data_IF_883480091073
#
_entry.id   IF_883480091073
#
_cell.length_a   1.000
_cell.length_b   1.000
_cell.length_c   1.000
_cell.angle_alpha   90.00
_cell.angle_beta   90.00
_cell.angle_gamma   90.00
#
_symmetry.space_group_name_H-M   'P 1'
#
loop_
_entity.id
_entity.type
_entity.pdbx_description
1 polymer ?
#
# COMPACT_ATOMS: atom_id res chain seq x y z
N UNK A 1 -18.26 -6.63 -10.59
CA UNK A 1 -16.81 -7.04 -9.07
C UNK A 1 -15.76 -7.53 -9.19
N UNK A 2 -16.18 -9.50 -10.36
CA UNK A 2 -14.94 -9.92 -9.95
C UNK A 2 -13.52 -9.57 -10.85
N UNK A 3 -13.63 -8.08 -11.84
CA UNK A 3 -12.85 -7.75 -12.36
C UNK A 3 -12.18 -6.79 -12.12
N UNK A 4 -13.01 -5.81 -10.76
CA UNK A 4 -12.51 -5.03 -10.29
C UNK A 4 -11.80 -5.46 -8.71
N UNK A 5 -12.03 -6.41 -8.62
CA UNK A 5 -11.25 -7.29 -7.82
C UNK A 5 -10.20 -7.44 -8.04
N UNK A 6 -9.82 -8.27 -9.22
CA UNK A 6 -8.67 -8.62 -9.89
C UNK A 6 -7.91 -7.42 -10.14
N UNK A 7 -8.17 -6.46 -10.28
CA UNK A 7 -7.67 -5.13 -10.58
C UNK A 7 -7.06 -4.51 -9.63
N UNK A 8 -7.39 -4.69 -8.11
CA UNK A 8 -7.14 -4.50 -7.05
C UNK A 8 -5.70 -5.34 -6.57
N UNK A 9 -6.29 -6.23 -6.87
CA UNK A 9 -5.55 -7.89 -6.05
C UNK A 9 -3.90 -7.71 -7.00
N UNK A 10 -4.08 -7.19 -8.18
CA UNK A 10 -2.49 -7.47 -8.95
C UNK A 10 -1.67 -6.14 -8.41
N UNK A 11 -1.81 -4.99 -7.57
CA UNK A 11 -1.29 -4.02 -7.50
C UNK A 11 -0.36 -4.55 -5.95
N UNK A 12 -0.40 -5.19 -5.23
CA UNK A 12 0.36 -5.43 -4.30
C UNK A 12 0.81 -7.32 -4.35
N UNK A 13 0.91 -7.36 -5.34
CA UNK A 13 1.88 -9.05 -5.47
C UNK A 13 3.14 -8.56 -5.71
N UNK A 14 2.99 -7.78 -6.66
CA UNK A 14 4.73 -7.08 -6.84
C UNK A 14 5.63 -6.96 -5.81
N UNK A 15 5.11 -6.23 -5.13
CA UNK A 15 6.53 -5.66 -3.92
C UNK A 15 6.79 -7.24 -3.08
N UNK A 16 6.39 -8.29 -3.09
CA UNK A 16 6.96 -9.41 -2.30
C UNK A 16 7.65 -10.37 -3.04
N UNK A 17 7.60 -9.83 -4.52
CA UNK A 17 8.59 -10.60 -5.93
C UNK A 17 9.73 -10.79 -5.73
N UNK A 18 10.68 -11.15 -4.70
CA UNK A 18 12.25 -11.30 -5.05
C UNK A 18 12.27 -12.76 -5.89
N UNK A 19 11.78 -12.48 -6.97
CA UNK A 19 12.47 -13.37 -8.43
C UNK A 19 13.58 -12.90 -8.79
N UNK A 20 14.63 -13.13 -7.88
CA UNK A 20 15.85 -12.60 -8.73
C UNK A 20 16.63 -14.22 -8.53
N UNK A 21 16.43 -15.61 -8.07
CA UNK A 21 16.77 -16.73 -7.64
C UNK A 21 16.44 -17.55 -8.03
N UNK A 22 15.54 -17.53 -9.27
CA UNK A 22 14.79 -18.74 -9.81
C UNK A 22 14.99 -19.26 -11.17
N UNK A 23 15.93 -18.55 -11.79
CA UNK A 23 16.70 -18.62 -13.42
C UNK A 23 17.90 -19.46 -12.92
N UNK A 24 17.85 -20.42 -12.43
CA UNK A 24 18.81 -21.90 -13.08
C UNK A 24 18.48 -23.22 -12.59
N UNK A 25 17.80 -23.65 -13.31
CA UNK A 25 16.84 -25.24 -13.53
C UNK A 25 17.10 -25.25 -14.75
N UNK A 26 17.72 -25.50 -15.85
CA UNK A 26 17.49 -26.54 -17.12
C UNK A 26 18.40 -27.84 -16.48
N UNK A 27 17.51 -28.84 -16.66
CA UNK A 27 18.01 -30.31 -16.01
C UNK A 27 19.54 -30.88 -16.89
N UNK A 28 20.49 -31.31 -16.43
CA UNK A 28 21.44 -32.01 -16.40
C UNK A 28 20.92 -33.27 -16.00
N UNK A 29 21.24 -34.34 -16.64
CA UNK A 29 21.33 -35.96 -15.93
C UNK A 29 22.06 -35.71 -14.93
N UNK A 30 21.48 -36.19 -13.47
CA UNK A 30 22.62 -36.88 -12.13
C UNK A 30 23.30 -38.43 -12.57
N UNK A 31 24.28 -37.76 -12.73
CA UNK A 31 25.93 -38.91 -12.49
C UNK A 31 26.08 -38.94 -10.53
N UNK A 32 25.63 -39.96 -9.88
CA UNK A 32 25.79 -40.02 -8.97
C UNK A 32 27.58 -40.42 -8.70
N UNK A 33 27.78 -39.20 -8.29
CA UNK A 33 29.18 -39.26 -7.14
C UNK A 33 29.19 -37.45 -6.62
N UNK A 34 28.88 -37.54 -5.54
CA UNK A 34 28.42 -35.98 -4.33
C UNK A 34 29.48 -35.81 -3.57
N UNK A 35 30.60 -35.25 -4.02
CA UNK A 35 31.52 -35.33 -2.50
C UNK A 35 30.86 -34.53 -1.26
N UNK A 36 31.53 -34.91 -0.22
CA UNK A 36 31.00 -33.98 1.19
C UNK A 36 30.87 -32.12 0.95
N UNK A 37 30.03 -32.08 1.24
CA UNK A 37 29.21 -30.51 0.84
C UNK A 37 30.32 -29.98 2.24
N UNK A 38 31.25 -28.46 1.58
CA UNK A 38 31.83 -27.76 2.58
C UNK A 38 30.87 -26.94 4.12
N UNK A 39 31.23 -27.32 4.73
CA UNK A 39 31.08 -26.39 6.06
C UNK A 39 30.18 -25.48 5.54
N UNK A 40 29.14 -25.57 6.41
CA UNK A 40 28.12 -23.85 6.07
C UNK A 40 29.16 -22.62 7.10
N UNK A 41 29.14 -21.91 6.40
CA UNK A 41 30.08 -20.63 7.10
C UNK A 41 29.25 -20.16 8.05
N UNK A 42 29.82 -19.73 9.28
CA UNK A 42 29.08 -19.44 10.56
C UNK A 42 28.08 -18.01 10.48
N UNK A 43 26.73 -18.24 11.52
CA UNK A 43 25.87 -17.57 11.15
C UNK A 43 26.69 -16.03 11.78
N UNK A 44 26.11 -15.43 10.89
CA UNK A 44 26.63 -13.48 11.09
C UNK A 44 25.36 -13.57 11.73
N UNK A 45 25.79 -13.08 13.25
CA UNK A 45 24.79 -12.05 14.14
C UNK A 45 24.46 -10.69 13.46
N UNK A 46 23.04 -10.87 13.22
CA UNK A 46 22.24 -9.45 12.92
C UNK A 46 22.94 -8.47 13.32
N UNK A 47 23.09 -7.18 12.54
CA UNK A 47 23.46 -6.23 13.00
C UNK A 47 22.27 -5.34 14.19
N UNK A 48 23.15 -5.20 15.20
CA UNK A 48 22.24 -4.41 16.01
C UNK A 48 21.10 -3.36 15.28
N UNK A 49 20.35 -3.28 15.73
CA UNK A 49 18.97 -2.45 15.96
C UNK A 49 19.42 -1.21 16.07
N UNK A 50 19.34 -0.10 15.21
CA UNK A 50 19.47 1.16 15.63
C UNK A 50 18.80 1.67 16.66
N UNK A 51 19.47 2.48 17.65
CA UNK A 51 18.82 2.78 18.92
C UNK A 51 17.45 3.20 18.29
N UNK A 52 16.66 2.77 19.21
CA UNK A 52 15.08 3.22 18.93
C UNK A 52 15.10 4.76 19.21
N UNK A 53 14.74 5.82 17.76
CA UNK A 53 14.46 7.13 18.40
C UNK A 53 13.59 7.25 19.26
N UNK A 54 13.83 8.38 20.56
CA UNK A 54 12.64 8.83 21.28
C UNK A 54 11.26 8.69 20.92
N UNK A 55 9.95 8.02 21.41
CA UNK A 55 8.66 8.58 20.60
C UNK A 55 8.53 10.24 20.58
N UNK A 56 8.44 10.69 19.56
CA UNK A 56 7.84 11.78 19.38
C UNK A 56 6.73 12.30 19.35
N UNK A 57 5.96 12.50 20.57
CA UNK A 57 4.30 12.91 20.83
C UNK A 57 3.92 13.87 19.82
N UNK A 58 2.73 13.87 19.86
CA UNK A 58 1.61 15.26 18.80
C UNK A 58 1.76 16.19 19.68
N UNK A 59 1.65 17.51 19.24
CA UNK A 59 1.59 18.90 19.61
C UNK A 59 0.53 19.02 20.80
N UNK A 60 0.79 19.81 21.48
CA UNK A 60 -0.54 20.06 23.02
C UNK A 60 -0.98 21.02 22.31
N UNK A 61 -1.06 22.54 21.24
CA UNK A 61 -1.95 23.23 20.89
C UNK A 61 -2.48 22.72 19.87
N UNK A 62 -4.26 22.81 19.95
CA UNK A 62 -4.97 22.75 19.00
C UNK A 62 -4.74 23.04 17.33
N UNK A 63 -4.65 23.98 17.05
CA UNK A 63 -3.99 24.70 15.46
C UNK A 63 -2.92 23.51 15.57
N UNK A 64 -1.93 23.36 16.13
CA UNK A 64 -0.95 23.13 15.63
C UNK A 64 -1.07 21.49 15.63
N UNK A 65 -1.72 20.17 16.57
CA UNK A 65 -2.22 19.37 16.07
C UNK A 65 -3.12 19.32 14.79
N UNK A 66 -4.13 19.97 14.53
CA UNK A 66 -4.45 20.46 13.13
C UNK A 66 -3.64 20.42 12.01
N UNK A 67 -3.15 21.10 12.06
CA UNK A 67 -1.82 21.19 10.99
C UNK A 67 -0.74 19.93 11.24
N UNK A 68 -0.17 19.31 11.94
CA UNK A 68 -0.07 17.50 12.47
C UNK A 68 -1.25 16.40 11.89
N UNK A 69 -1.97 16.89 12.10
CA UNK A 69 -3.40 16.00 11.42
C UNK A 69 -3.34 15.66 9.70
N UNK A 70 -3.11 17.68 9.10
CA UNK A 70 -3.17 17.37 7.51
C UNK A 70 -2.06 16.63 7.25
N UNK A 71 -0.96 17.30 7.78
CA UNK A 71 0.38 16.65 7.28
C UNK A 71 0.76 14.73 6.99
N UNK A 72 -0.10 14.51 8.44
CA UNK A 72 -0.29 12.74 8.09
C UNK A 72 -0.78 12.22 7.22
N UNK A 73 -2.35 12.94 6.86
CA UNK A 73 -3.45 12.57 6.02
C UNK A 73 -2.72 12.83 4.74
N UNK A 74 -1.99 13.90 4.28
CA UNK A 74 -0.67 14.33 2.81
C UNK A 74 -0.25 13.08 3.05
N UNK A 75 0.82 12.59 4.24
CA UNK A 75 1.95 11.76 4.13
C UNK A 75 1.29 10.39 3.69
N UNK A 76 0.20 9.76 4.32
CA UNK A 76 -0.45 8.49 4.11
C UNK A 76 -1.17 8.47 2.77
N UNK A 77 -1.44 9.76 2.76
CA UNK A 77 -2.34 9.68 1.06
C UNK A 77 -0.68 9.69 -0.30
N UNK A 78 0.19 9.76 -0.04
CA UNK A 78 1.62 9.93 -0.45
C UNK A 78 1.79 7.98 -0.83
N UNK A 79 1.87 7.44 0.36
CA UNK A 79 2.59 6.15 0.84
C UNK A 79 1.83 5.56 0.34
N UNK A 80 0.28 5.59 0.36
CA UNK A 80 -0.79 4.89 -0.33
C UNK A 80 -1.85 6.22 -1.10
N UNK A 81 -1.39 5.48 -2.67
CA UNK A 81 -2.20 6.73 -3.47
C UNK A 81 -2.67 6.17 -4.39
N UNK A 82 -3.96 5.68 -3.45
CA UNK A 82 -4.95 5.05 -3.72
C UNK A 82 -6.17 5.88 -4.52
N UNK A 83 -6.24 7.13 -4.60
CA UNK A 83 -6.82 8.20 -5.39
C UNK A 83 -6.38 8.72 -6.67
N UNK A 84 -5.33 8.50 -6.79
CA UNK A 84 -4.37 8.39 -7.85
C UNK A 84 -4.82 6.98 -8.84
N UNK A 85 -4.58 6.60 -8.01
CA UNK A 85 -5.35 4.76 -8.56
C UNK A 85 -6.19 4.75 -9.34
N UNK A 86 -6.86 4.97 -8.48
CA UNK A 86 -8.61 4.92 -8.76
C UNK A 86 -8.89 6.10 -10.19
N UNK A 87 -7.93 6.98 -10.31
CA UNK A 87 -7.98 7.99 -11.40
C UNK A 87 -7.64 7.47 -12.36
N UNK A 88 -6.37 6.83 -12.59
CA UNK A 88 -5.45 5.74 -13.51
C UNK A 88 -6.67 4.70 -13.66
N UNK A 89 -7.55 3.94 -13.12
CA UNK A 89 -8.46 3.22 -13.29
C UNK A 89 -9.68 3.88 -13.85
N UNK A 90 -9.91 4.94 -13.51
CA UNK A 90 -11.41 5.76 -14.70
C UNK A 90 -10.75 6.08 -15.65
N UNK A 91 -9.42 6.28 -16.33
CA UNK A 91 -9.07 6.75 -17.49
C UNK A 91 -9.43 5.60 -18.27
N UNK A 92 -8.66 4.42 -18.05
CA UNK A 92 -8.74 3.03 -18.82
C UNK A 92 -9.83 2.49 -19.01
N UNK A 93 -10.89 2.55 -17.76
CA UNK A 93 -11.90 1.88 -17.62
C UNK A 93 -13.98 2.61 -17.63
N UNK A 94 -14.29 3.20 -19.14
CA UNK A 94 -15.24 4.38 -18.94
C UNK A 94 -16.58 3.87 -18.31
N UNK A 95 -16.59 2.62 -17.93
CA UNK A 95 -17.75 2.44 -16.86
C UNK A 95 -17.58 2.40 -15.67
N UNK A 96 -16.18 2.18 -15.18
CA UNK A 96 -16.13 2.08 -13.27
C UNK A 96 -16.48 3.45 -13.25
N UNK A 97 -17.25 3.41 -11.44
CA UNK A 97 -16.76 1.91 -10.66
C UNK A 97 -17.91 0.92 -10.80
N UNK A 98 -18.70 1.13 -12.06
CA UNK A 98 -20.30 0.31 -12.53
C UNK A 98 -19.61 -0.86 -13.43
N UNK A 99 -20.70 -1.36 -13.51
CA UNK A 99 -20.31 -2.59 -14.67
C UNK A 99 -21.33 -2.19 -15.96
N UNK A 100 -20.67 -2.80 -17.69
CA UNK A 100 -21.04 -2.44 -18.82
C UNK A 100 -23.00 -2.68 -18.79
N UNK A 101 -23.08 -3.80 -17.75
CA UNK A 101 -24.20 -4.37 -17.72
C UNK A 101 -25.33 -3.70 -16.95
N UNK A 102 -24.89 -2.88 -15.92
CA UNK A 102 -25.71 -2.05 -15.07
C UNK A 102 -24.93 -0.92 -14.89
N UNK A 103 -25.60 0.32 -15.49
CA UNK A 103 -24.43 1.31 -16.05
C UNK A 103 -25.51 2.17 -15.07
N UNK A 104 -25.12 3.44 -13.72
CA UNK A 104 -25.76 4.40 -13.68
C UNK A 104 -26.07 5.56 -14.84
N UNK A 105 -26.93 6.36 -14.71
CA UNK A 105 -26.91 7.13 -15.81
C UNK A 105 -25.39 8.14 -15.85
N UNK A 106 -25.02 8.68 -16.78
CA UNK A 106 -24.18 9.50 -16.91
C UNK A 106 -23.92 10.40 -15.74
N UNK A 107 -24.72 11.09 -15.31
CA UNK A 107 -24.83 12.07 -14.50
C UNK A 107 -24.28 11.60 -13.23
N UNK A 108 -24.76 10.20 -12.71
CA UNK A 108 -24.42 9.48 -11.09
C UNK A 108 -22.79 9.01 -11.51
N UNK A 109 -22.74 8.69 -12.86
CA UNK A 109 -21.25 8.32 -12.82
C UNK A 109 -19.86 8.72 -12.97
N UNK A 110 -20.87 10.20 -13.23
CA UNK A 110 -19.76 11.63 -13.47
C UNK A 110 -19.76 12.00 -11.67
N UNK A 111 -20.61 12.33 -10.87
CA UNK A 111 -20.89 12.18 -10.10
C UNK A 111 -19.94 11.24 -9.10
N UNK A 112 -20.27 9.63 -8.96
CA UNK A 112 -19.39 8.61 -8.65
C UNK A 112 -18.37 8.92 -8.89
N UNK A 113 -17.47 8.93 -9.68
CA UNK A 113 -16.32 9.23 -10.31
C UNK A 113 -15.44 10.44 -9.60
N UNK A 114 -16.27 11.39 -9.09
CA UNK A 114 -15.64 12.78 -8.41
C UNK A 114 -15.70 12.90 -7.01
N UNK A 115 -16.72 11.64 -6.59
CA UNK A 115 -15.97 11.58 -5.01
C UNK A 115 -15.16 10.27 -4.59
N UNK A 116 -14.88 9.63 -5.80
CA UNK A 116 -13.83 8.07 -5.91
C UNK A 116 -12.34 8.73 -6.10
N UNK A 117 -12.15 10.54 -6.59
CA UNK A 117 -10.97 11.11 -6.70
C UNK A 117 -10.18 11.40 -5.52
N UNK A 118 -9.22 11.62 -5.38
CA UNK A 118 -7.97 11.90 -4.42
C UNK A 118 -8.83 12.48 -3.32
N UNK A 119 -9.83 13.64 -3.39
CA UNK A 119 -10.50 14.72 -2.77
C UNK A 119 -11.11 13.44 -1.98
N UNK A 120 -12.09 12.40 -2.10
CA UNK A 120 -12.31 12.08 -1.73
C UNK A 120 -12.04 10.90 -0.71
N UNK A 121 -10.52 10.48 -1.19
CA UNK A 121 -9.86 9.62 -0.58
C UNK A 121 -9.38 10.61 0.40
N UNK A 122 -8.34 11.35 0.78
CA UNK A 122 -8.48 12.36 1.64
C UNK A 122 -9.54 12.54 2.53
N UNK A 123 -10.76 12.51 1.98
CA UNK A 123 -11.92 12.97 3.61
C UNK A 123 -11.94 11.62 4.30
N UNK A 124 -11.57 10.40 3.71
CA UNK A 124 -11.47 8.93 4.47
C UNK A 124 -10.44 9.08 5.21
N UNK A 125 -9.60 9.60 4.42
CA UNK A 125 -8.56 9.83 5.76
C UNK A 125 -8.10 10.51 6.77
N UNK A 126 -8.84 11.59 6.26
CA UNK A 126 -9.07 12.44 7.43
C UNK A 126 -9.71 11.84 8.95
N UNK A 127 -10.54 11.25 8.57
CA UNK A 127 -11.45 10.37 10.08
C UNK A 127 -10.47 9.29 10.44
N UNK A 128 -9.70 8.67 9.44
CA UNK A 128 -9.04 8.24 10.56
C UNK A 128 -7.30 8.16 10.65
N UNK A 129 -7.34 9.26 10.10
CA UNK A 129 -6.14 10.32 11.01
C UNK A 129 -6.32 10.36 12.30
N UNK A 130 -7.66 11.28 12.20
CA UNK A 130 -7.91 11.81 13.87
C UNK A 130 -8.53 10.51 14.50
N UNK A 131 -9.39 9.55 14.31
CA UNK A 131 -8.94 8.25 15.34
C UNK A 131 -7.69 7.98 15.43
N UNK A 132 -6.34 7.84 15.14
CA UNK A 132 -5.11 7.79 14.85
C UNK A 132 -4.72 8.51 15.98
N UNK A 133 -4.65 9.65 15.17
CA UNK A 133 -4.40 10.59 16.95
C UNK A 133 -4.94 10.83 18.02
N UNK A 134 -5.91 10.27 18.14
CA UNK A 134 -6.72 9.90 19.72
C UNK A 134 -5.99 8.92 20.37
N UNK A 135 -5.57 7.69 19.43
CA UNK A 135 -5.32 6.37 19.95
C UNK A 135 -3.61 6.73 20.33
N UNK A 136 -2.77 7.43 19.25
CA UNK A 136 -1.88 6.84 19.37
C UNK A 136 -0.99 8.23 19.43
N UNK A 137 -1.05 9.21 19.99
CA UNK A 137 -0.67 10.73 20.83
C UNK A 137 0.28 10.78 20.72
N UNK A 138 1.03 9.65 21.51
CA UNK A 138 2.27 9.86 22.36
C UNK A 138 3.40 9.49 21.21
N UNK A 139 3.19 8.75 19.76
CA UNK A 139 4.06 8.12 19.12
C UNK A 139 3.41 9.03 17.70
N UNK A 140 2.37 9.71 17.32
CA UNK A 140 1.95 10.66 16.31
C UNK A 140 3.41 11.16 15.65
N UNK A 141 4.11 12.12 15.96
CA UNK A 141 5.10 12.53 15.46
C UNK A 141 6.06 12.17 15.05
N UNK A 142 6.39 10.83 15.66
CA UNK A 142 7.44 9.74 15.22
C UNK A 142 6.82 8.83 13.97
N UNK A 143 5.59 8.56 13.90
CA UNK A 143 4.99 8.17 12.79
C UNK A 143 4.95 8.98 11.75
N UNK A 144 4.56 10.25 11.89
CA UNK A 144 4.42 11.31 11.04
C UNK A 144 5.86 11.23 10.16
N UNK A 145 6.96 11.66 11.26
CA UNK A 145 8.25 11.90 10.25
C UNK A 145 8.54 10.61 9.55
N UNK A 146 8.67 8.54 9.97
CA UNK A 146 8.83 7.56 9.09
C UNK A 146 7.75 8.16 7.95
N UNK A 147 6.11 8.39 8.14
CA UNK A 147 5.44 8.76 6.36
C UNK A 147 6.08 9.49 5.60
N UNK A 148 6.69 10.86 6.09
CA UNK A 148 7.42 11.49 4.71
C UNK A 148 8.74 10.94 4.71
N UNK A 149 9.32 10.17 5.20
CA UNK A 149 10.69 9.81 4.80
C UNK A 149 10.85 8.92 3.47
N UNK A 150 11.88 8.44 3.65
CA UNK A 150 12.29 8.18 1.99
C UNK A 150 11.77 6.40 1.87
N UNK A 151 11.70 5.98 2.81
CA UNK A 151 10.95 4.67 2.91
C UNK A 151 9.71 4.59 2.52
N UNK A 152 8.68 5.75 2.93
CA UNK A 152 7.67 5.56 2.82
C UNK A 152 7.59 6.34 1.24
N UNK A 153 8.42 7.28 0.66
CA UNK A 153 8.49 7.26 -0.87
C UNK A 153 8.63 5.94 -1.63
N UNK A 154 9.89 5.13 -1.21
CA UNK A 154 9.97 4.22 -1.76
C UNK A 154 8.53 3.01 -1.58
N UNK A 155 7.65 3.04 -1.03
CA UNK A 155 6.71 2.11 -0.83
C UNK A 155 5.89 2.71 -1.65
N UNK A 156 5.48 3.65 -1.63
CA UNK A 156 4.66 4.66 -2.67
C UNK A 156 4.86 4.23 -4.10
N UNK A 157 6.14 4.36 -4.66
CA UNK A 157 6.71 4.02 -5.79
C UNK A 157 6.46 2.54 -6.19
N UNK A 158 6.46 1.32 -5.24
CA UNK A 158 6.27 0.11 -5.50
C UNK A 158 4.58 -0.35 -5.34
N UNK A 159 3.83 0.81 -4.65
CA UNK A 159 2.26 0.53 -4.96
C UNK A 159 2.21 1.06 -6.66
N UNK A 160 2.64 2.10 -6.66
CA UNK A 160 1.69 2.80 -8.07
C UNK A 160 2.33 1.41 -9.10
N UNK A 161 3.62 1.03 -9.23
CA UNK A 161 4.03 0.10 -10.42
C UNK A 161 3.14 -1.48 -10.29
N UNK A 162 2.59 -2.13 -8.99
CA UNK A 162 2.04 -2.90 -9.20
C UNK A 162 0.66 -2.23 -9.35
N UNK A 163 0.26 -0.90 -9.67
CA UNK A 163 -1.21 -0.91 -9.72
C UNK A 163 -1.21 -0.89 -11.10
N UNK A 164 0.13 -0.24 -11.76
CA UNK A 164 -0.18 0.08 -13.41
C UNK A 164 0.15 -1.43 -13.83
N UNK A 165 0.87 -2.27 -13.14
CA UNK A 165 0.73 -3.77 -14.04
C UNK A 165 -0.42 -4.48 -13.82
N UNK A 166 -1.38 -4.12 -12.80
CA UNK A 166 -2.32 -4.65 -13.00
C UNK A 166 -3.70 -3.89 -13.54
N UNK A 167 -3.17 -2.94 -13.90
CA UNK A 167 -4.62 -1.44 -15.24
C UNK A 167 -4.24 -2.03 -16.07
N UNK A 168 -2.96 -2.00 -16.77
CA UNK A 168 -2.24 -1.73 -18.07
C UNK A 168 -1.37 -3.09 -18.68
N UNK A 169 -1.01 -3.72 -17.81
CA UNK A 169 0.13 -5.04 -17.93
C UNK A 169 1.45 -4.81 -17.68
N UNK A 170 1.38 -3.40 -17.46
CA UNK A 170 2.92 -2.69 -17.36
C UNK A 170 3.59 -3.70 -16.17
N UNK A 171 4.81 -4.54 -16.98
CA UNK A 171 6.28 -5.12 -16.25
C UNK A 171 6.84 -4.08 -15.72
N UNK A 172 6.50 -3.78 -14.23
CA UNK A 172 8.11 -3.38 -13.90
C UNK A 172 8.81 -3.73 -13.04
N UNK A 173 9.90 -4.00 -13.60
CA UNK A 173 11.09 -5.32 -12.27
C UNK A 173 11.25 -4.77 -11.25
N UNK A 174 11.51 -5.49 -9.93
CA UNK A 174 11.53 -4.82 -8.69
C UNK A 174 13.07 -4.04 -9.13
N UNK A 175 13.64 -4.47 -9.72
CA UNK A 175 15.31 -4.23 -9.20
C UNK A 175 15.63 -2.91 -10.13
N UNK A 176 14.34 -2.40 -10.74
CA UNK A 176 14.01 -1.07 -11.12
C UNK A 176 13.82 -0.42 -10.57
N UNK A 177 13.15 -0.49 -10.16
CA UNK A 177 12.47 0.59 -8.66
C UNK A 177 13.53 0.95 -7.39
N UNK A 178 14.13 -0.09 -7.19
CA UNK A 178 14.94 -0.26 -6.21
C UNK A 178 16.18 0.60 -7.12
N UNK A 179 16.38 0.37 -7.64
CA UNK A 179 18.27 0.65 -7.99
C UNK A 179 19.05 2.23 -7.53
N UNK A 180 17.65 2.90 -7.47
CA UNK A 180 18.02 4.42 -6.95
C UNK A 180 17.69 4.48 -5.36
N UNK A 181 17.19 3.65 -4.64
CA UNK A 181 16.74 3.43 -3.22
C UNK A 181 18.33 3.29 -2.05
N UNK A 182 18.31 4.62 -1.39
CA UNK A 182 19.05 4.86 -0.60
C UNK A 182 19.24 3.61 0.45
N UNK A 183 20.09 3.31 1.25
CA UNK A 183 19.99 1.80 1.85
C UNK A 183 19.42 2.45 3.14
N UNK A 184 19.15 3.59 3.71
CA UNK A 184 18.26 3.76 4.33
C UNK A 184 16.57 4.02 4.45
N UNK A 185 16.50 4.33 3.06
CA UNK A 185 14.73 4.23 2.48
C UNK A 185 14.37 2.40 2.34
N UNK A 186 15.39 1.72 2.46
CA UNK A 186 15.48 0.68 2.25
C UNK A 186 15.19 0.31 3.77
N UNK A 187 15.71 0.45 4.73
CA UNK A 187 15.61 0.10 6.15
C UNK A 187 14.38 0.17 6.40
N UNK A 188 13.93 2.11 6.47
CA UNK A 188 12.42 2.13 6.51
C UNK A 188 11.04 1.79 5.86
N UNK A 189 11.27 1.14 4.78
CA UNK A 189 10.54 0.47 3.93
C UNK A 189 10.55 -1.01 4.34
N UNK A 190 11.67 -1.70 4.99
CA UNK A 190 11.19 -2.86 5.92
C UNK A 190 10.91 -2.65 7.32
N UNK A 191 10.85 -1.65 8.06
CA UNK A 191 10.37 -1.36 9.11
C UNK A 191 8.94 -0.99 9.01
N UNK A 192 8.87 -0.25 8.06
CA UNK A 192 6.92 -0.07 7.77
C UNK A 192 6.23 -1.09 7.49
N UNK A 193 7.00 -1.73 6.78
CA UNK A 193 6.41 -3.51 6.30
C UNK A 193 6.01 -4.19 7.15
N UNK A 194 7.69 -4.72 8.24
CA UNK A 194 7.49 -5.82 8.93
C UNK A 194 7.64 -5.79 10.50
N UNK A 195 8.35 -4.48 11.06
CA UNK A 195 8.36 -4.16 12.24
C UNK A 195 6.84 -4.20 13.18
N UNK A 196 6.86 -4.79 14.00
CA UNK A 196 5.22 -5.22 14.74
C UNK A 196 4.79 -3.84 15.33
N UNK A 197 5.98 -2.60 15.73
CA UNK A 197 5.75 -1.92 16.28
C UNK A 197 5.32 -0.60 15.37
N UNK A 198 5.29 -0.85 13.77
CA UNK A 198 4.67 -0.54 13.36
C UNK A 198 3.25 -0.73 12.44
N UNK A 199 2.46 -1.50 13.65
CA UNK A 199 1.47 -2.25 13.16
C UNK A 199 0.10 -1.41 13.12
N UNK A 200 -0.01 -0.55 13.92
CA UNK A 200 -0.79 0.71 14.14
C UNK A 200 -0.98 1.05 13.19
N UNK A 201 0.16 1.64 12.14
CA UNK A 201 0.32 2.91 11.32
C UNK A 201 0.18 2.05 9.87
N UNK A 202 0.16 0.96 9.98
CA UNK A 202 -0.32 0.13 8.74
C UNK A 202 -1.82 -0.03 8.78
N UNK A 203 -2.53 -0.32 10.21
CA UNK A 203 -3.84 -0.33 10.44
C UNK A 203 -4.47 1.30 9.84
N UNK A 204 -3.91 2.10 9.88
CA UNK A 204 -3.89 3.78 9.50
C UNK A 204 -4.12 3.83 8.13
N UNK A 205 -3.19 2.58 7.16
CA UNK A 205 -3.15 2.43 6.11
C UNK A 205 -4.18 1.49 5.48
N UNK A 206 -4.68 0.91 5.73
CA UNK A 206 -5.78 -0.50 5.72
C UNK A 206 -4.76 -1.58 5.19
N UNK A 207 -3.52 -1.49 6.41
CA UNK A 207 -2.49 -2.80 5.60
C UNK A 207 -2.92 -3.75 7.25
N UNK A 208 -3.49 -3.85 7.95
CA UNK A 208 -3.28 -4.54 8.99
C UNK A 208 -3.17 -6.15 8.97
N UNK A 209 -4.06 -6.67 8.25
CA UNK A 209 -3.32 -7.90 7.73
C UNK A 209 -2.14 -8.41 7.73
N UNK A 210 -1.48 -7.27 7.15
CA UNK A 210 0.04 -7.45 6.43
C UNK A 210 1.51 -8.08 6.82
N UNK A 211 1.41 -8.32 7.86
CA UNK A 211 1.81 -9.22 8.62
C UNK A 211 2.34 -10.83 8.01
N UNK A 212 3.14 -11.17 7.25
CA UNK A 212 3.85 -12.23 6.44
C UNK A 212 4.56 -11.70 5.39
N UNK A 213 5.80 -12.64 5.09
CA UNK A 213 6.63 -12.49 3.99
C UNK A 213 6.36 -13.35 2.66
N UNK A 214 5.63 -14.18 2.56
CA UNK A 214 5.50 -14.73 1.81
C UNK A 214 4.23 -14.09 0.64
N UNK A 215 4.81 -14.78 -1.15
CA UNK A 215 4.02 -14.19 -1.68
C UNK A 215 2.47 -14.14 -2.07
N UNK A 216 2.00 -15.34 -1.94
CA UNK A 216 0.64 -15.45 -1.48
C UNK A 216 -0.16 -14.64 -0.62
N UNK A 217 0.25 -14.59 0.33
CA UNK A 217 0.14 -13.20 1.66
C UNK A 217 -0.29 -12.13 0.73
N UNK A 218 0.77 -11.63 0.25
CA UNK A 218 1.43 -10.61 -0.64
C UNK A 218 -0.02 -9.42 -1.36
N UNK A 219 -0.70 -10.77 -2.00
CA UNK A 219 -1.75 -10.69 -3.01
C UNK A 219 -3.31 -10.24 -1.99
N UNK A 220 -3.36 -11.33 -1.08
CA UNK A 220 -4.31 -10.83 0.15
C UNK A 220 -4.43 -9.89 0.78
N UNK A 221 -3.38 -9.61 1.34
CA UNK A 221 -3.00 -8.47 1.70
C UNK A 221 -3.69 -7.21 1.41
N UNK A 222 -2.85 -6.89 -0.13
CA UNK A 222 -3.20 -6.05 -0.88
C UNK A 222 -4.88 -5.86 -1.46
N UNK A 223 -5.44 -6.74 -1.57
CA UNK A 223 -6.53 -6.75 -1.58
C UNK A 223 -7.71 -6.13 -0.67
N UNK A 224 -6.97 -6.95 0.22
CA UNK A 224 -7.83 -6.36 1.79
C UNK A 224 -7.43 -4.93 2.33
N UNK A 225 -6.41 -4.71 1.66
CA UNK A 225 -6.12 -3.50 1.69
C UNK A 225 -6.55 -2.20 0.97
N UNK A 226 -6.56 -2.34 -0.26
CA UNK A 226 -7.98 -1.78 -1.01
C UNK A 226 -9.16 -1.88 -1.04
N UNK A 227 -9.92 -3.07 -0.25
CA UNK A 227 -11.24 -2.98 -0.20
C UNK A 227 -11.55 -1.88 1.33
N UNK A 228 -10.83 -2.20 2.36
CA UNK A 228 -10.57 -1.85 3.41
C UNK A 228 -10.96 -0.06 3.46
N UNK A 229 -9.76 0.62 2.16
CA UNK A 229 -9.77 2.19 1.81
C UNK A 229 -10.96 2.34 0.89
N UNK A 230 -11.40 1.59 0.05
CA UNK A 230 -12.24 1.66 -1.51
C UNK A 230 -13.75 1.34 -0.49
N UNK A 231 -13.92 0.63 -0.10
CA UNK A 231 -15.37 -0.03 0.70
C UNK A 231 -16.38 1.28 1.32
N UNK A 232 -15.56 2.09 2.03
CA UNK A 232 -16.39 3.17 2.76
C UNK A 232 -16.27 4.51 1.55
N UNK A 233 -15.27 4.70 0.58
CA UNK A 233 -15.45 5.49 -0.17
C UNK A 233 -16.54 5.23 -1.15
N UNK A 234 -17.07 4.10 -1.55
CA UNK A 234 -17.88 3.31 -2.67
C UNK A 234 -19.23 3.95 -1.76
N UNK A 235 -19.19 3.33 -0.58
CA UNK A 235 -20.48 3.62 -0.21
C UNK A 235 -20.79 5.34 0.38
N UNK A 236 -19.91 5.95 0.39
CA UNK A 236 -19.98 7.14 0.72
C UNK A 236 -20.51 8.08 -0.53
N UNK A 237 -19.72 7.76 -1.74
CA UNK A 237 -19.99 8.08 -3.67
C UNK A 237 -21.50 7.65 -3.80
N UNK A 238 -22.15 6.67 -3.40
CA UNK A 238 -23.43 6.09 -4.05
C UNK A 238 -24.05 6.73 -3.34
N UNK A 239 -24.26 6.77 -1.80
CA UNK A 239 -24.91 7.39 -0.80
C UNK A 239 -25.20 8.87 -1.40
N UNK A 240 -23.93 9.88 -1.40
CA UNK A 240 -23.93 10.78 -2.56
C UNK A 240 -24.25 11.77 -3.69
N UNK A 241 -24.39 10.55 -4.40
CA UNK A 241 -24.61 10.46 -5.83
C UNK A 241 -26.21 9.73 -6.01
N UNK A 242 -26.54 8.96 -5.09
CA UNK A 242 -28.18 8.98 -4.84
C UNK A 242 -28.16 7.31 -6.12
N UNK A 243 -27.04 6.52 -6.03
CA UNK A 243 -26.53 5.16 -6.72
C UNK A 243 -26.92 4.33 -5.33
N UNK A 244 -27.97 3.23 -6.48
CA UNK A 244 -28.49 2.00 -5.95
C UNK A 244 -27.32 0.80 -5.83
N UNK A 245 -27.10 -0.31 -5.12
CA UNK A 245 -26.46 -1.18 -5.09
C UNK A 245 -26.69 -2.05 -6.46
N UNK A 246 -27.45 -2.15 -6.73
CA UNK A 246 -27.97 -2.94 -8.35
C UNK A 246 -27.41 -2.12 -9.59
N UNK A 247 -27.18 -0.81 -9.36
CA UNK A 247 -26.89 0.02 -10.08
C UNK A 247 -25.26 -0.13 -10.55
N UNK A 248 -24.12 -0.96 -9.63
CA UNK A 248 -22.97 -0.95 -9.94
C UNK A 248 -22.71 -2.54 -10.51
#
# INVERSE_FOLDING_TARGET
MKTVLKLTVACLVLAGSTSAFAQAKKEAPVTKDVAPAPARPATVAPPAAPAAAKPIAMPKGAAEQAAYKQRMVAAVATVMPVGKIMMDVAANDPYWPSSKARKPDATKLACMRTNLKEDGYRKVLATRVDTYASTHADRFGSDLTLMEGEGAKLFSKIMMAGARSATNGENTEMTSLLKDASPRAMLDLMSLANDPANSPLRALMGMEAAIGTDEKNGKEIGENAGMTMMLPMLVNAMEVCKVKMDEL
#
